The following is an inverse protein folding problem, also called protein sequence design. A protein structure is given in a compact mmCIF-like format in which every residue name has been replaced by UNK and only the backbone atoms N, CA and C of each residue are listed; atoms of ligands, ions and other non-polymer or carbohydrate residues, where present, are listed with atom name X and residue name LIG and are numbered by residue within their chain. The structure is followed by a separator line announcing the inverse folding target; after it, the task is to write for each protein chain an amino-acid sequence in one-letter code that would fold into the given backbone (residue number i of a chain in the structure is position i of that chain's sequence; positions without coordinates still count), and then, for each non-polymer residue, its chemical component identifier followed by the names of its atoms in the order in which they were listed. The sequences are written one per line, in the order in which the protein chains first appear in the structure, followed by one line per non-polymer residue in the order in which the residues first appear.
data_IF_365222705004
#
_entry.id   IF_365222705004
#
_cell.length_a   1.000
_cell.length_b   1.000
_cell.length_c   1.000
_cell.angle_alpha   90.00
_cell.angle_beta   90.00
_cell.angle_gamma   90.00
#
_symmetry.space_group_name_H-M   'P 1'
#
loop_
_entity.id
_entity.type
_entity.pdbx_description
1 polymer ?
#
# COMPACT_ATOMS: atom_id res chain seq x y z
N UNK A 1 8.91 14.41 2.59
CA UNK A 1 8.82 14.06 3.80
C UNK A 1 8.35 15.37 4.81
N UNK A 2 8.54 16.77 4.69
CA UNK A 2 8.03 17.74 5.26
C UNK A 2 6.46 17.38 6.30
N UNK A 3 5.66 17.16 4.99
CA UNK A 3 4.22 17.13 4.88
C UNK A 3 3.82 15.30 6.19
N UNK A 4 4.61 14.83 5.95
CA UNK A 4 4.61 13.41 6.91
C UNK A 4 5.19 13.90 8.62
N UNK A 5 6.33 14.61 8.19
CA UNK A 5 6.33 15.04 9.72
C UNK A 5 5.66 16.48 10.34
N UNK A 6 5.13 16.66 9.54
CA UNK A 6 4.00 17.53 10.13
C UNK A 6 2.45 16.87 10.43
N UNK A 7 2.48 15.89 10.06
CA UNK A 7 1.21 15.00 9.93
C UNK A 7 2.08 14.43 11.82
N UNK A 8 2.54 13.31 11.59
CA UNK A 8 3.48 12.92 12.95
C UNK A 8 3.26 13.56 13.74
N UNK A 9 4.13 15.52 14.01
CA UNK A 9 3.96 16.30 15.20
C UNK A 9 2.61 16.71 15.61
N UNK A 10 1.62 16.44 14.42
CA UNK A 10 0.19 16.97 14.60
C UNK A 10 -0.52 15.84 15.99
N UNK A 11 -0.48 14.71 15.08
CA UNK A 11 -0.57 13.61 16.20
C UNK A 11 -0.09 13.18 17.24
N UNK A 12 1.24 13.64 17.65
CA UNK A 12 1.91 13.80 18.44
C UNK A 12 2.36 11.93 18.69
N UNK A 13 2.47 11.14 17.47
CA UNK A 13 3.19 10.06 16.99
C UNK A 13 3.68 9.92 15.68
N UNK A 14 4.60 8.78 16.10
CA UNK A 14 5.90 8.04 14.40
C UNK A 14 4.52 7.58 13.98
N UNK A 15 4.49 7.62 12.80
CA UNK A 15 4.02 6.61 11.51
C UNK A 15 4.54 4.97 11.70
N UNK A 16 4.15 4.13 12.15
CA UNK A 16 4.93 2.66 12.12
C UNK A 16 4.72 2.51 10.61
N UNK A 17 4.40 2.53 9.68
CA UNK A 17 4.76 2.25 8.10
C UNK A 17 4.35 3.47 7.32
N UNK A 18 5.23 3.83 6.16
CA UNK A 18 4.95 4.78 5.36
C UNK A 18 4.47 4.30 3.85
N UNK A 19 3.23 4.67 2.98
CA UNK A 19 3.52 3.54 1.66
C UNK A 19 4.07 4.32 0.74
N UNK A 20 4.90 4.46 -0.25
CA UNK A 20 4.95 4.87 -1.34
C UNK A 20 4.75 4.07 -2.99
N UNK A 21 4.01 4.90 -4.23
CA UNK A 21 4.35 3.81 -5.29
C UNK A 21 5.37 3.97 -5.90
N UNK A 22 5.82 2.69 -6.78
CA UNK A 22 6.71 2.48 -7.96
C UNK A 22 5.90 1.53 -8.85
N UNK A 23 6.90 1.73 -10.04
CA UNK A 23 6.90 1.02 -11.35
C UNK A 23 7.99 0.31 -11.45
N UNK A 24 7.69 -0.52 -12.69
CA UNK A 24 8.51 -1.62 -12.91
C UNK A 24 9.40 -0.78 -14.19
N UNK A 25 10.09 0.95 -13.49
CA UNK A 25 10.77 1.05 -14.53
C UNK A 25 12.34 0.96 -13.89
N UNK A 26 12.83 0.77 -15.42
CA UNK A 26 14.48 0.60 -15.45
C UNK A 26 15.53 1.94 -15.71
N UNK A 27 15.00 2.87 -15.37
CA UNK A 27 15.95 3.98 -15.77
C UNK A 27 16.74 4.71 -14.34
N UNK A 28 18.06 4.38 -14.94
CA UNK A 28 19.12 4.67 -13.08
C UNK A 28 18.70 5.64 -12.06
N UNK A 29 18.01 6.21 -13.13
CA UNK A 29 17.48 7.69 -12.26
C UNK A 29 16.75 7.78 -11.04
N UNK A 30 15.89 6.51 -11.81
CA UNK A 30 14.72 6.05 -10.95
C UNK A 30 14.57 5.13 -9.98
N UNK A 31 15.44 4.29 -10.27
CA UNK A 31 16.17 3.81 -9.43
C UNK A 31 16.81 4.05 -7.96
N UNK A 32 17.53 5.27 -8.56
CA UNK A 32 18.78 5.82 -7.48
C UNK A 32 18.11 6.18 -6.94
N UNK A 33 16.94 7.18 -7.48
CA UNK A 33 15.91 8.13 -6.26
C UNK A 33 15.34 7.01 -5.52
N UNK A 34 14.20 5.95 -6.02
CA UNK A 34 14.09 5.09 -5.21
C UNK A 34 14.58 4.59 -3.56
N UNK A 35 15.68 3.99 -4.38
CA UNK A 35 16.71 3.02 -2.94
C UNK A 35 17.69 4.18 -2.73
N UNK A 36 17.92 5.07 -2.88
CA UNK A 36 19.15 6.01 -2.47
C UNK A 36 18.22 7.66 -1.77
N UNK A 37 17.00 7.96 -1.86
CA UNK A 37 16.17 8.62 -2.04
C UNK A 37 15.39 8.08 -0.86
N UNK A 38 14.17 8.04 -1.65
CA UNK A 38 13.25 7.99 -1.36
C UNK A 38 12.83 6.93 0.38
N UNK A 39 13.46 5.56 -0.02
CA UNK A 39 13.57 4.29 1.21
C UNK A 39 14.14 5.12 2.05
N UNK A 40 15.26 5.75 1.62
CA UNK A 40 16.39 6.16 3.00
C UNK A 40 15.63 7.08 3.62
N UNK A 41 14.92 8.01 2.79
CA UNK A 41 13.92 9.16 4.09
C UNK A 41 13.39 8.40 4.68
N UNK A 42 12.64 7.63 3.98
CA UNK A 42 11.28 7.01 5.19
C UNK A 42 11.98 6.71 6.34
N UNK A 43 13.14 5.36 6.11
CA UNK A 43 13.68 4.92 7.15
C UNK A 43 13.95 5.85 8.16
N UNK A 44 14.84 6.57 7.14
CA UNK A 44 15.99 7.94 8.42
C UNK A 44 14.52 8.43 8.85
N UNK A 45 13.68 8.56 8.62
CA UNK A 45 12.31 9.44 9.74
C UNK A 45 11.69 8.28 10.40
N UNK A 46 12.33 7.16 10.48
CA UNK A 46 12.12 5.97 11.65
C UNK A 46 10.57 5.59 11.34
N UNK A 47 10.15 4.96 9.83
CA UNK A 47 9.11 4.72 9.47
C UNK A 47 9.53 3.51 8.78
N UNK A 48 9.02 2.42 8.99
CA UNK A 48 9.39 1.07 8.02
C UNK A 48 8.45 1.33 6.73
N UNK A 49 9.27 1.19 5.14
CA UNK A 49 8.67 1.41 3.90
C UNK A 49 7.55 0.08 3.60
N UNK A 50 6.54 0.61 3.30
CA UNK A 50 5.50 -0.46 2.30
C UNK A 50 6.20 0.51 0.54
N UNK A 51 6.22 -0.16 -0.52
CA UNK A 51 6.30 -0.25 -1.38
C UNK A 51 5.66 -0.83 -2.33
N UNK A 52 4.16 0.00 -2.60
CA UNK A 52 2.98 -0.33 -3.74
C UNK A 52 4.14 -0.68 -5.26
N UNK A 53 4.00 -1.66 -5.93
CA UNK A 53 5.06 -1.87 -6.35
C UNK A 53 4.42 -2.22 -7.52
N UNK A 54 4.12 -1.59 -8.75
CA UNK A 54 3.27 -1.89 -10.05
C UNK A 54 3.65 -2.20 -11.43
N UNK A 55 3.16 -3.51 -11.94
CA UNK A 55 4.00 -4.03 -13.21
C UNK A 55 3.61 -3.18 -14.32
N UNK A 56 4.14 -2.06 -14.45
CA UNK A 56 3.75 -0.61 -15.15
C UNK A 56 5.28 -0.34 -15.63
N UNK A 57 5.99 -0.64 -17.02
CA UNK A 57 7.23 -0.20 -17.70
C UNK A 57 7.36 1.82 -17.37
N UNK A 58 8.24 2.27 -17.19
CA UNK A 58 8.89 3.87 -17.38
C UNK A 58 7.53 4.55 -17.97
N UNK A 59 6.95 5.00 -17.58
CA UNK A 59 5.88 6.40 -18.30
C UNK A 59 6.28 7.64 -18.06
N UNK A 60 6.69 8.56 -18.96
CA UNK A 60 7.44 9.82 -18.80
C UNK A 60 6.57 10.79 -18.50
N UNK A 61 5.31 10.61 -18.76
CA UNK A 61 4.32 11.56 -18.72
C UNK A 61 3.33 11.61 -17.70
N UNK A 62 3.10 12.93 -16.88
CA UNK A 62 2.55 13.15 -15.82
C UNK A 62 1.17 12.77 -15.84
N UNK A 63 0.43 13.10 -17.16
CA UNK A 63 -0.36 12.28 -17.49
C UNK A 63 -1.32 11.24 -18.97
N UNK A 64 -0.31 10.41 -18.87
CA UNK A 64 -0.33 9.74 -20.04
C UNK A 64 -1.48 9.14 -20.63
N UNK A 65 -1.19 9.27 -21.93
CA UNK A 65 -2.43 9.18 -23.07
C UNK A 65 -2.85 7.37 -22.56
N UNK A 66 -4.01 6.97 -23.01
CA UNK A 66 -4.42 5.63 -23.41
C UNK A 66 -3.45 4.87 -24.09
N UNK A 67 -2.86 5.36 -25.22
CA UNK A 67 -1.82 4.50 -26.32
C UNK A 67 -0.10 4.16 -25.01
N UNK A 68 0.18 5.43 -24.73
CA UNK A 68 1.30 5.45 -23.56
C UNK A 68 1.03 4.27 -22.76
N UNK A 69 0.20 4.08 -22.05
CA UNK A 69 -0.58 3.46 -21.12
C UNK A 69 -0.43 2.08 -21.67
N UNK A 70 -0.68 2.10 -22.54
CA UNK A 70 -0.96 0.65 -23.19
C UNK A 70 0.67 0.02 -23.71
N UNK A 71 1.56 0.97 -24.18
CA UNK A 71 3.22 0.66 -24.14
C UNK A 71 3.61 0.32 -22.94
N UNK A 72 3.39 1.51 -21.86
CA UNK A 72 3.60 0.98 -20.69
C UNK A 72 3.56 -0.03 -19.81
N UNK A 73 1.75 -1.35 -20.18
CA UNK A 73 1.68 -2.12 -19.38
C UNK A 73 1.11 -2.77 -20.75
N UNK A 74 2.12 -4.02 -21.49
CA UNK A 74 1.30 -4.27 -22.72
C UNK A 74 0.55 -5.71 -21.74
N UNK A 75 -0.37 -6.09 -22.71
CA UNK A 75 -1.49 -7.31 -22.23
C UNK A 75 -0.35 -8.30 -21.38
N UNK A 76 0.42 -8.18 -21.99
CA UNK A 76 1.10 -9.92 -21.86
C UNK A 76 2.29 -10.04 -21.09
N UNK A 77 2.55 -8.33 -20.03
CA UNK A 77 3.69 -8.24 -19.09
C UNK A 77 3.44 -9.64 -17.81
N UNK A 78 2.74 -10.42 -17.38
CA UNK A 78 2.60 -11.28 -16.19
C UNK A 78 3.50 -12.45 -17.62
N UNK A 79 2.73 -12.82 -18.70
CA UNK A 79 3.31 -13.82 -18.72
C UNK A 79 4.83 -13.49 -19.43
N UNK A 80 5.20 -12.61 -19.86
CA UNK A 80 6.97 -12.27 -20.21
C UNK A 80 7.07 -12.86 -18.75
N UNK A 81 6.61 -11.94 -17.38
CA UNK A 81 7.25 -11.74 -16.53
C UNK A 81 7.13 -13.31 -15.75
N UNK A 82 6.28 -14.13 -16.10
CA UNK A 82 6.67 -15.59 -15.80
C UNK A 82 7.36 -16.93 -16.28
N UNK A 83 7.47 -16.07 -17.85
CA UNK A 83 8.54 -17.00 -18.75
C UNK A 83 9.74 -16.41 -18.49
N UNK A 84 10.48 -15.19 -17.61
CA UNK A 84 11.68 -15.01 -17.36
C UNK A 84 12.50 -13.80 -17.95
N UNK A 85 11.34 -13.33 -18.77
CA UNK A 85 12.03 -12.58 -20.28
C UNK A 85 12.23 -11.18 -19.13
N UNK A 86 11.91 -10.90 -17.96
CA UNK A 86 11.91 -9.33 -17.43
C UNK A 86 12.81 -9.93 -16.18
N UNK A 87 13.69 -11.33 -15.92
CA UNK A 87 14.36 -11.48 -15.21
C UNK A 87 15.67 -10.40 -14.98
N UNK A 88 16.41 -9.75 -15.44
CA UNK A 88 17.64 -9.40 -15.84
C UNK A 88 17.01 -7.73 -15.11
N UNK A 89 15.99 -7.30 -14.92
CA UNK A 89 15.59 -6.59 -14.31
C UNK A 89 14.86 -6.55 -13.20
N UNK A 90 14.55 -7.35 -12.86
CA UNK A 90 13.56 -8.32 -11.99
C UNK A 90 14.98 -8.26 -10.51
N UNK A 91 16.28 -8.89 -11.01
CA UNK A 91 16.65 -9.34 -10.23
C UNK A 91 18.10 -8.12 -9.60
N UNK A 92 18.14 -7.05 -10.89
CA UNK A 92 18.68 -5.78 -10.51
C UNK A 92 18.02 -5.14 -9.35
N UNK A 93 16.51 -5.34 -9.50
CA UNK A 93 15.74 -4.87 -8.19
C UNK A 93 15.34 -5.27 -7.34
N UNK A 94 15.77 -6.86 -7.09
CA UNK A 94 15.92 -7.35 -5.99
C UNK A 94 17.78 -7.52 -5.51
N UNK A 95 18.43 -7.18 -6.34
CA UNK A 95 19.88 -6.85 -5.88
C UNK A 95 20.09 -5.64 -4.84
N UNK A 96 19.34 -4.17 -5.83
CA UNK A 96 19.10 -2.93 -4.93
C UNK A 96 18.32 -3.17 -3.71
N UNK A 97 17.19 -3.99 -3.33
CA UNK A 97 16.51 -3.86 -2.49
C UNK A 97 17.32 -5.11 -1.48
N UNK A 98 18.11 -5.67 -1.63
CA UNK A 98 18.87 -6.36 -0.32
C UNK A 98 19.81 -5.20 -0.12
N UNK A 99 20.75 -4.64 -0.89
CA UNK A 99 21.53 -3.50 -0.28
C UNK A 99 21.04 -2.53 0.35
N UNK A 100 19.32 -2.01 0.04
CA UNK A 100 19.05 -1.41 1.10
C UNK A 100 18.43 -2.32 2.28
N UNK A 101 18.29 -2.91 2.93
CA UNK A 101 17.83 -3.47 3.82
C UNK A 101 18.78 -4.03 4.31
N UNK A 102 19.96 -4.40 3.89
CA UNK A 102 21.46 -4.80 4.51
C UNK A 102 21.80 -3.33 5.40
N UNK A 103 21.12 -2.54 5.77
CA UNK A 103 21.61 -1.54 7.11
C UNK A 103 22.85 -0.80 6.70
N UNK A 104 23.40 -0.19 7.07
CA UNK A 104 24.27 1.25 7.17
C UNK A 104 25.66 0.55 6.67
N UNK A 105 25.95 -0.58 7.40
CA UNK A 105 27.81 -1.67 7.04
C UNK A 105 27.63 -1.99 5.61
N UNK A 106 26.49 -2.47 5.17
CA UNK A 106 26.52 -3.19 3.85
C UNK A 106 26.36 -4.45 4.03
N UNK A 107 26.21 -5.05 5.47
CA UNK A 107 26.00 -6.54 5.53
C UNK A 107 24.92 -7.01 6.27
N UNK A 108 24.23 -8.02 4.99
CA UNK A 108 23.22 -8.53 5.22
C UNK A 108 22.98 -9.79 6.79
N UNK A 109 21.95 -9.45 7.58
CA UNK A 109 21.92 -10.33 8.68
C UNK A 109 22.55 -9.77 10.07
N UNK A 110 22.77 -8.70 10.25
CA UNK A 110 23.54 -7.56 11.22
C UNK A 110 21.99 -7.15 12.08
N UNK A 111 22.42 -6.43 12.94
CA UNK A 111 21.91 -5.64 13.85
C UNK A 111 20.54 -3.95 13.44
N UNK A 112 21.94 -3.90 12.69
CA UNK A 112 21.26 -2.40 11.49
C UNK A 112 20.42 -2.42 10.16
N UNK A 113 20.51 -3.84 10.05
CA UNK A 113 19.55 -4.21 9.05
C UNK A 113 18.05 -3.24 9.06
N UNK A 114 17.78 -3.19 8.04
CA UNK A 114 16.51 -2.57 7.52
C UNK A 114 15.21 -3.26 7.26
N UNK A 115 13.87 -2.76 7.67
CA UNK A 115 12.76 -3.81 6.77
C UNK A 115 12.08 -3.00 5.64
N UNK A 116 11.46 -3.92 4.90
CA UNK A 116 10.22 -3.34 4.51
C UNK A 116 9.33 -4.31 4.14
N UNK A 117 8.15 -3.67 3.26
CA UNK A 117 6.94 -4.27 2.52
C UNK A 117 6.76 -4.20 1.16
N UNK A 118 7.01 -4.88 0.36
CA UNK A 118 6.38 -5.21 -0.94
C UNK A 118 4.83 -5.48 -0.99
N UNK A 119 3.98 -4.28 -2.18
CA UNK A 119 2.62 -4.64 -2.08
C UNK A 119 2.44 -4.59 -3.55
N UNK A 120 2.83 -5.80 -4.13
CA UNK A 120 2.77 -6.26 -5.40
C UNK A 120 1.83 -6.35 -6.20
N UNK A 121 1.50 -5.35 -7.50
CA UNK A 121 0.66 -5.92 -8.32
C UNK A 121 -0.76 -5.63 -7.67
N UNK A 122 -1.22 -4.56 -6.77
CA UNK A 122 -2.79 -4.83 -5.67
C UNK A 122 -3.58 -4.67 -6.76
N UNK A 123 -4.96 -4.80 -6.34
CA UNK A 123 -6.56 -4.64 -6.59
C UNK A 123 -6.51 -5.23 -8.01
N UNK A 124 -5.68 -6.67 -8.28
CA UNK A 124 -5.64 -7.67 -9.66
C UNK A 124 -7.37 -8.32 -9.90
N UNK A 125 -7.85 -8.26 -8.88
CA UNK A 125 -9.72 -8.24 -9.57
C UNK A 125 -10.43 -7.17 -9.53
N UNK A 126 -9.55 -6.05 -9.88
CA UNK A 126 -10.18 -4.93 -10.76
C UNK A 126 -10.43 -4.87 -12.20
N UNK A 127 -10.97 -3.77 -12.81
CA UNK A 127 -10.79 -3.82 -14.14
C UNK A 127 -10.10 -2.44 -14.87
N UNK A 128 -9.75 -1.59 -13.42
CA UNK A 128 -8.56 -0.63 -14.04
C UNK A 128 -7.60 -0.67 -14.57
N UNK A 129 -6.80 -1.80 -13.60
CA UNK A 129 -5.21 -1.88 -13.59
C UNK A 129 -4.70 -2.67 -14.93
N UNK A 130 -3.96 -3.07 -15.45
CA UNK A 130 -3.61 -3.58 -16.64
C UNK A 130 -3.17 -4.70 -16.16
N UNK A 131 -1.82 -5.08 -15.21
CA UNK A 131 -2.33 -6.44 -14.77
C UNK A 131 -3.25 -7.00 -14.33
N UNK A 132 -4.69 -6.67 -13.95
CA UNK A 132 -5.72 -7.42 -13.87
C UNK A 132 -6.50 -8.13 -15.08
N UNK A 133 -6.85 -9.49 -15.08
CA UNK A 133 -7.19 -10.30 -16.33
C UNK A 133 -8.58 -9.53 -16.74
N UNK A 134 -9.11 -8.67 -15.90
CA UNK A 134 -10.16 -8.12 -16.63
C UNK A 134 -9.90 -7.27 -17.92
N UNK A 135 -8.60 -5.99 -17.55
CA UNK A 135 -8.19 -5.41 -18.51
C UNK A 135 -7.09 -5.76 -19.71
N UNK A 136 -6.15 -6.52 -18.78
CA UNK A 136 -4.72 -6.79 -19.47
C UNK A 136 -5.22 -7.85 -21.09
N UNK A 137 -6.36 -8.84 -20.50
CA UNK A 137 -6.45 -9.83 -21.20
C UNK A 137 -5.35 -11.05 -20.86
N UNK A 138 -4.77 -11.03 -20.08
CA UNK A 138 -4.05 -12.27 -19.36
C UNK A 138 -5.30 -12.81 -18.57
N UNK A 139 -4.74 -14.06 -17.55
CA UNK A 139 -6.00 -14.95 -17.17
C UNK A 139 -5.55 -14.95 -15.97
N UNK A 140 -6.48 -15.57 -14.77
CA UNK A 140 -5.78 -15.16 -12.85
C UNK A 140 -4.55 -16.14 -12.86
N UNK A 141 -4.50 -17.37 -14.08
CA UNK A 141 -3.19 -18.11 -13.64
C UNK A 141 -1.82 -16.99 -14.07
N UNK A 142 -1.83 -16.53 -15.02
CA UNK A 142 -0.65 -15.63 -15.38
C UNK A 142 -0.22 -14.63 -14.22
N UNK A 143 -1.13 -14.13 -13.82
CA UNK A 143 -1.29 -13.10 -12.98
C UNK A 143 -0.10 -13.89 -11.42
N UNK A 144 -0.84 -15.27 -11.39
CA UNK A 144 -0.55 -16.21 -9.83
C UNK A 144 1.33 -16.43 -10.77
N UNK A 145 1.51 -16.99 -11.74
CA UNK A 145 2.68 -17.41 -12.00
C UNK A 145 4.05 -16.21 -12.19
N UNK A 146 3.54 -15.26 -12.37
CA UNK A 146 4.36 -13.85 -12.59
C UNK A 146 4.73 -13.25 -10.76
N UNK A 147 3.55 -13.55 -9.80
CA UNK A 147 3.61 -13.47 -8.59
C UNK A 147 5.09 -14.08 -7.78
N UNK A 148 4.25 -15.41 -8.19
CA UNK A 148 5.44 -16.68 -7.74
C UNK A 148 6.88 -16.57 -8.10
N UNK A 149 7.09 -16.02 -9.44
CA UNK A 149 8.29 -15.97 -9.98
C UNK A 149 8.83 -14.78 -9.62
N UNK A 150 8.61 -13.41 -9.60
CA UNK A 150 9.06 -12.24 -8.63
C UNK A 150 9.40 -12.62 -7.37
N UNK A 151 8.57 -13.25 -6.63
CA UNK A 151 9.02 -13.47 -4.82
C UNK A 151 10.44 -14.51 -5.08
N UNK A 152 10.30 -15.56 -5.92
CA UNK A 152 11.37 -16.54 -5.73
C UNK A 152 12.48 -16.13 -6.21
N UNK A 153 12.53 -14.95 -7.05
CA UNK A 153 13.76 -14.37 -7.06
C UNK A 153 14.49 -13.20 -6.15
N UNK A 154 13.99 -12.78 -5.24
CA UNK A 154 14.31 -12.02 -4.32
C UNK A 154 14.55 -12.91 -2.94
N UNK A 155 13.83 -14.20 -3.17
CA UNK A 155 14.25 -15.60 -1.87
C UNK A 155 15.18 -16.27 -2.27
N UNK A 156 15.57 -16.43 -3.54
CA UNK A 156 17.06 -17.20 -4.25
C UNK A 156 18.41 -16.07 -3.73
N UNK A 157 17.77 -14.58 -3.55
CA UNK A 157 18.91 -13.99 -3.09
C UNK A 157 19.50 -13.87 -1.15
N UNK A 158 18.03 -15.15 -0.99
CA UNK A 158 18.77 -15.01 0.76
C UNK A 158 17.65 -14.07 1.01
N UNK A 159 16.72 -13.70 0.55
CA UNK A 159 15.75 -11.98 1.77
C UNK A 159 15.01 -12.84 2.01
N UNK A 160 14.51 -12.85 3.18
CA UNK A 160 14.34 -13.54 4.24
C UNK A 160 12.95 -12.55 4.66
N UNK A 161 11.82 -13.47 5.54
CA UNK A 161 10.37 -12.28 6.09
C UNK A 161 10.91 -11.61 7.36
N UNK A 162 12.42 -12.09 7.65
CA UNK A 162 12.65 -11.28 8.83
C UNK A 162 13.35 -9.76 8.61
N UNK A 163 13.13 -9.63 7.04
CA UNK A 163 13.37 -8.02 6.19
C UNK A 163 12.56 -7.57 5.63
N UNK A 164 12.19 -8.98 4.83
CA UNK A 164 11.05 -8.45 3.20
C UNK A 164 9.79 -9.51 3.55
N UNK A 165 8.63 -8.07 3.59
CA UNK A 165 7.42 -8.75 3.51
C UNK A 165 6.69 -8.69 2.29
N UNK A 166 5.64 -10.02 2.27
CA UNK A 166 5.07 -9.77 0.61
C UNK A 166 3.41 -9.32 1.16
N UNK A 167 2.90 -8.07 0.43
CA UNK A 167 1.37 -8.13 0.73
C UNK A 167 0.89 -8.29 -0.12
N UNK A 168 0.02 -9.35 -0.41
CA UNK A 168 -1.38 -9.52 -1.89
C UNK A 168 -2.19 -8.84 -1.02
N UNK A 169 -3.00 -7.33 -2.21
CA UNK A 169 -3.90 -6.52 -1.46
C UNK A 169 -5.16 -6.87 -3.09
N UNK A 170 -6.02 -7.58 -2.43
CA UNK A 170 -7.00 -7.16 -2.96
C UNK A 170 -7.48 -5.95 -3.59
N UNK A 171 -9.01 -5.68 -4.25
CA UNK A 171 -9.76 -4.51 -4.00
C UNK A 171 -10.89 -4.99 -3.10
N UNK A 172 -11.91 -4.29 -2.54
CA UNK A 172 -12.94 -4.50 -1.69
C UNK A 172 -13.94 -5.35 -2.28
N UNK A 173 -14.34 -5.35 -3.44
CA UNK A 173 -15.25 -5.61 -4.51
C UNK A 173 -14.22 -6.38 -5.79
N UNK A 174 -15.05 -7.55 -6.47
CA UNK A 174 -14.67 -7.88 -7.47
C UNK A 174 -15.09 -7.51 -8.55
N UNK A 175 -14.64 -6.70 -9.45
CA UNK A 175 -15.04 -6.03 -11.04
C UNK A 175 -13.91 -6.84 -12.29
N UNK A 176 -15.36 -7.13 -13.17
CA UNK A 176 -14.69 -7.84 -14.37
C UNK A 176 -14.69 -8.94 -14.52
N UNK A 177 -15.38 -10.02 -13.65
CA UNK A 177 -15.73 -11.04 -13.60
C UNK A 177 -14.81 -12.17 -13.04
N UNK A 178 -13.90 -11.79 -12.27
CA UNK A 178 -13.25 -12.71 -11.84
C UNK A 178 -13.08 -12.67 -10.50
N UNK A 179 -12.94 -13.99 -9.62
CA UNK A 179 -12.77 -13.60 -8.56
C UNK A 179 -11.44 -13.41 -7.74
N UNK A 180 -11.44 -12.74 -6.27
CA UNK A 180 -9.82 -11.94 -5.84
C UNK A 180 -9.40 -13.65 -5.51
N UNK A 181 -10.17 -14.54 -4.79
CA UNK A 181 -9.03 -15.89 -5.17
C UNK A 181 -8.79 -16.98 -5.77
N UNK A 182 -9.08 -15.85 -7.57
CA UNK A 182 -8.37 -16.74 -8.19
C UNK A 182 -7.19 -16.73 -8.74
N UNK A 183 -6.61 -15.10 -7.77
CA UNK A 183 -5.36 -14.58 -8.36
C UNK A 183 -4.39 -14.47 -6.92
N UNK A 184 -4.97 -15.80 -5.68
CA UNK A 184 -4.22 -16.08 -4.87
C UNK A 184 -3.18 -16.78 -4.92
N UNK A 185 -2.24 -16.46 -4.99
CA UNK A 185 -0.35 -17.20 -5.53
C UNK A 185 -0.13 -18.23 -4.22
N UNK A 186 -0.71 -18.55 -3.46
CA UNK A 186 -0.41 -19.62 -2.17
C UNK A 186 -0.07 -18.83 -0.93
N UNK A 187 -0.02 -19.55 0.08
CA UNK A 187 0.33 -19.35 1.61
C UNK A 187 1.93 -18.81 1.17
N UNK A 188 2.48 -19.69 0.90
CA UNK A 188 4.39 -19.89 0.34
C UNK A 188 4.48 -18.78 -0.02
N UNK A 189 3.79 -18.38 -0.83
CA UNK A 189 4.54 -17.03 -1.54
C UNK A 189 3.39 -15.36 -0.81
N UNK A 190 2.94 -15.69 -0.47
CA UNK A 190 2.19 -14.88 0.51
C UNK A 190 2.16 -14.36 2.06
N UNK A 191 3.20 -13.01 2.59
CA UNK A 191 3.05 -12.97 4.00
C UNK A 191 1.74 -11.92 4.57
N UNK A 192 1.21 -11.52 3.65
CA UNK A 192 0.09 -10.80 4.54
C UNK A 192 -1.18 -10.56 3.11
N UNK A 193 -2.06 -10.72 3.74
CA UNK A 193 -3.65 -10.28 3.07
C UNK A 193 -3.78 -9.28 3.22
N UNK A 194 -4.31 -7.96 2.37
CA UNK A 194 -4.79 -7.14 2.11
C UNK A 194 -5.42 -6.85 1.64
N UNK A 195 -6.61 -5.74 1.97
CA UNK A 195 -7.09 -5.29 1.49
C UNK A 195 -7.52 -3.30 0.88
N UNK A 196 -7.65 -3.12 -0.08
CA UNK A 196 -8.30 -1.84 -0.40
C UNK A 196 -9.52 -1.64 -0.73
N UNK A 197 -10.37 -0.50 -0.35
CA UNK A 197 -11.34 0.27 -0.39
C UNK A 197 -11.86 1.48 -0.05
N UNK A 198 -12.52 2.10 -0.86
CA UNK A 198 -12.96 3.13 -0.53
C UNK A 198 -14.37 4.05 -0.74
N UNK A 199 -14.84 4.73 0.40
CA UNK A 199 -16.29 5.29 0.39
C UNK A 199 -16.22 6.47 -0.41
N UNK A 200 -16.38 6.46 -1.72
CA UNK A 200 -16.39 7.49 -2.35
C UNK A 200 -17.57 8.36 -2.51
N UNK A 201 -18.67 7.69 -1.49
CA UNK A 201 -20.18 8.46 -0.80
C UNK A 201 -20.34 9.28 -2.45
N UNK A 202 -20.92 10.41 -2.65
CA UNK A 202 -21.88 11.06 -3.81
C UNK A 202 -20.81 11.51 -4.69
N UNK A 203 -19.36 11.74 -4.56
CA UNK A 203 -18.38 12.08 -5.25
C UNK A 203 -18.74 11.57 -6.99
N UNK A 204 -19.10 10.22 -7.32
CA UNK A 204 -19.34 9.84 -8.52
C UNK A 204 -20.82 9.18 -8.76
N UNK A 205 -20.63 9.33 -9.96
CA UNK A 205 -22.99 8.79 -10.52
C UNK A 205 -22.73 7.77 -9.95
N UNK A 206 -21.89 6.61 -9.95
CA UNK A 206 -22.07 5.60 -9.75
C UNK A 206 -22.04 4.71 -8.16
N UNK A 207 -21.48 5.92 -7.50
CA UNK A 207 -21.14 5.60 -5.85
C UNK A 207 -22.33 6.13 -5.45
N UNK A 208 -22.20 5.73 -3.50
CA UNK A 208 -23.28 6.05 -2.97
C UNK A 208 -22.44 6.07 -1.61
N UNK A 209 -22.48 6.62 -0.26
CA UNK A 209 -22.05 6.41 1.08
C UNK A 209 -22.08 4.94 1.25
N UNK A 210 -21.17 4.60 1.92
CA UNK A 210 -21.00 3.30 2.31
C UNK A 210 -20.48 3.11 3.60
N UNK A 211 -20.50 2.48 5.05
CA UNK A 211 -20.08 2.28 6.18
C UNK A 211 -18.54 1.31 5.78
N UNK A 212 -17.90 1.19 6.83
CA UNK A 212 -16.65 0.46 6.83
C UNK A 212 -16.88 -1.21 6.78
N UNK A 213 -18.23 -1.16 7.79
CA UNK A 213 -18.51 -2.54 7.61
C UNK A 213 -18.94 -3.41 6.00
N UNK A 214 -19.78 -2.10 5.41
CA UNK A 214 -20.11 -2.68 3.86
C UNK A 214 -18.91 -2.38 2.61
N UNK A 215 -18.26 -1.82 3.50
CA UNK A 215 -17.06 -1.69 2.62
C UNK A 215 -15.87 -3.11 2.41
N UNK A 216 -15.28 -3.20 3.63
CA UNK A 216 -14.74 -4.20 3.91
C UNK A 216 -15.07 -5.95 4.24
N UNK A 217 -16.18 -6.28 4.91
CA UNK A 217 -16.73 -7.25 5.79
C UNK A 217 -16.77 -8.11 4.87
N UNK A 218 -17.68 -8.23 3.65
CA UNK A 218 -17.97 -9.39 2.34
C UNK A 218 -16.61 -9.80 1.60
N UNK A 219 -15.31 -8.87 1.78
CA UNK A 219 -14.05 -9.17 0.97
C UNK A 219 -13.69 -9.91 2.29
N UNK A 220 -13.64 -9.36 3.47
CA UNK A 220 -12.59 -9.64 4.14
C UNK A 220 -13.22 -11.47 4.95
N UNK A 221 -14.51 -11.63 4.68
CA UNK A 221 -14.77 -12.97 5.05
C UNK A 221 -14.27 -13.73 4.09
N UNK A 222 -14.22 -13.79 3.19
CA UNK A 222 -13.61 -14.52 1.87
C UNK A 222 -12.09 -14.67 2.11
N UNK A 223 -11.35 -13.63 1.82
CA UNK A 223 -9.99 -13.58 2.64
C UNK A 223 -10.02 -14.49 4.29
N UNK A 224 -10.47 -14.62 4.86
CA UNK A 224 -10.07 -15.40 5.86
C UNK A 224 -10.78 -16.79 6.08
N UNK A 225 -11.23 -17.14 4.81
CA UNK A 225 -11.71 -18.44 4.34
C UNK A 225 -11.01 -18.92 3.37
N UNK A 226 -9.86 -18.34 2.91
CA UNK A 226 -9.18 -18.09 1.88
C UNK A 226 -7.76 -18.64 2.77
N UNK A 227 -7.48 -18.10 3.37
CA UNK A 227 -6.12 -18.11 4.27
C UNK A 227 -5.86 -17.75 5.60
N UNK A 228 -4.89 -18.41 6.87
CA UNK A 228 -4.68 -17.72 7.95
C UNK A 228 -3.83 -16.97 7.92
N UNK A 229 -3.34 -16.18 7.11
CA UNK A 229 -2.17 -14.84 7.08
C UNK A 229 -3.06 -14.28 7.48
N UNK A 230 -1.90 -12.97 8.53
CA UNK A 230 -2.61 -12.28 8.60
C UNK A 230 -3.10 -10.84 8.11
N UNK A 231 -4.32 -10.03 7.95
CA UNK A 231 -4.74 -8.86 7.34
C UNK A 231 -4.85 -8.01 7.86
N UNK A 232 -4.57 -7.17 6.63
CA UNK A 232 -4.41 -5.72 6.95
C UNK A 232 -5.45 -4.82 6.27
N UNK A 233 -5.20 -3.89 5.79
CA UNK A 233 -6.31 -2.64 4.77
C UNK A 233 -5.14 -1.53 4.45
N UNK A 234 -4.51 -2.08 3.50
CA UNK A 234 -2.95 -1.30 2.88
C UNK A 234 -3.58 0.26 1.74
N UNK A 235 -4.26 -0.10 1.82
CA UNK A 235 -5.40 1.38 1.23
C UNK A 235 -6.59 1.89 1.61
N UNK A 236 -6.82 2.99 2.12
CA UNK A 236 -8.08 3.45 2.38
C UNK A 236 -8.28 4.62 2.70
N UNK A 237 -9.56 5.01 2.03
CA UNK A 237 -10.11 6.62 2.54
C UNK A 237 -11.64 6.58 2.40
N UNK A 238 -12.37 7.78 2.69
CA UNK A 238 -13.43 8.10 2.55
C UNK A 238 -13.62 10.27 2.24
N UNK A 239 -14.79 10.25 1.29
CA UNK A 239 -15.04 11.65 1.06
C UNK A 239 -15.31 12.47 1.79
N UNK A 240 -15.76 13.86 2.02
CA UNK A 240 -16.79 15.26 2.20
C UNK A 240 -18.40 14.74 1.41
N UNK A 241 -17.71 14.16 0.50
CA UNK A 241 -19.22 14.14 -0.76
C UNK A 241 -20.81 13.45 -0.42
N UNK A 242 -21.54 13.71 0.42
CA UNK A 242 -22.88 13.11 0.89
C UNK A 242 -24.15 13.33 -0.27
N UNK A 243 -25.25 12.90 -0.29
CA UNK A 243 -26.06 13.26 -1.10
C UNK A 243 -26.71 14.84 -0.93
N UNK A 244 -26.27 15.07 -0.07
CA UNK A 244 -27.28 16.29 0.88
C UNK A 244 -26.08 17.66 0.13
N UNK A 245 -24.75 16.97 0.03
CA UNK A 245 -23.71 17.77 -0.29
C UNK A 245 -22.52 17.44 0.64
N UNK A 246 -21.25 18.14 0.81
CA UNK A 246 -19.71 17.96 1.51
C UNK A 246 -20.49 18.24 3.05
N UNK A 247 -19.74 17.01 4.05
CA UNK A 247 -20.19 16.89 5.14
C UNK A 247 -19.23 16.48 5.95
N UNK A 248 -18.14 17.28 6.83
CA UNK A 248 -17.64 17.23 7.59
C UNK A 248 -17.18 16.04 8.66
N UNK A 249 -18.32 16.33 9.05
CA UNK A 249 -19.18 15.30 10.58
C UNK A 249 -19.41 14.25 9.61
N UNK A 250 -19.60 13.46 8.66
CA UNK A 250 -19.96 12.19 7.97
C UNK A 250 -18.29 11.66 7.89
N UNK A 251 -17.70 12.31 7.47
CA UNK A 251 -16.35 11.68 7.02
C UNK A 251 -15.28 12.13 8.49
N UNK A 252 -16.00 12.87 9.82
CA UNK A 252 -14.98 12.14 10.94
C UNK A 252 -15.70 11.01 11.59
N UNK A 253 -17.02 10.98 11.38
CA UNK A 253 -17.79 9.69 11.90
C UNK A 253 -16.82 8.72 11.10
N UNK A 254 -17.10 8.91 9.55
CA UNK A 254 -16.65 7.21 8.94
C UNK A 254 -15.26 7.26 9.40
N UNK A 255 -14.16 8.09 9.45
CA UNK A 255 -12.42 8.19 9.90
C UNK A 255 -12.88 7.32 11.49
N UNK A 256 -14.04 7.32 12.62
CA UNK A 256 -13.87 7.03 13.85
C UNK A 256 -14.40 5.60 13.91
N UNK A 257 -15.28 5.43 12.64
CA UNK A 257 -15.64 4.03 12.59
C UNK A 257 -15.27 3.09 12.02
N UNK A 258 -14.31 3.20 10.80
CA UNK A 258 -13.01 2.68 9.97
C UNK A 258 -12.15 2.11 11.25
N UNK A 259 -11.54 2.75 12.23
CA UNK A 259 -10.49 2.46 13.32
C UNK A 259 -10.91 1.68 14.32
N UNK A 260 -12.48 1.92 14.56
CA UNK A 260 -12.71 1.02 15.10
C UNK A 260 -13.18 -0.19 14.45
N UNK A 261 -13.86 -0.60 13.90
CA UNK A 261 -13.84 -1.84 12.95
C UNK A 261 -12.66 -2.46 12.46
N UNK A 262 -11.56 -1.91 11.98
CA UNK A 262 -10.47 -2.54 11.99
C UNK A 262 -9.88 -3.65 13.12
N UNK A 263 -10.02 -2.78 14.61
CA UNK A 263 -9.41 -3.14 15.97
C UNK A 263 -10.46 -3.94 16.04
N UNK A 264 -11.72 -4.08 16.02
CA UNK A 264 -12.94 -5.15 16.33
C UNK A 264 -12.78 -6.52 15.19
N UNK A 265 -12.48 -6.07 14.03
CA UNK A 265 -12.22 -7.28 12.75
C UNK A 265 -10.63 -7.61 13.56
N UNK A 266 -9.91 -7.42 14.18
CA UNK A 266 -8.17 -7.59 14.37
C UNK A 266 -7.60 -7.60 13.05
N UNK A 267 -7.90 -6.49 12.55
CA UNK A 267 -6.98 -5.53 10.89
C UNK A 267 -5.82 -5.45 11.61
N UNK A 268 -4.11 -5.87 11.13
CA UNK A 268 -2.94 -6.17 11.97
C UNK A 268 -2.44 -4.67 11.88
N UNK A 269 -2.77 -4.10 10.40
CA UNK A 269 -2.11 -2.68 9.99
C UNK A 269 -3.27 -1.81 8.85
N UNK A 270 -3.42 -0.70 8.98
CA UNK A 270 -3.92 -0.04 8.31
C UNK A 270 -3.59 1.25 7.64
N UNK A 271 -3.50 1.41 6.55
CA UNK A 271 -3.06 2.96 5.96
C UNK A 271 -3.78 3.38 4.98
N UNK A 272 -3.99 4.70 5.96
CA UNK A 272 -4.87 6.09 5.13
C UNK A 272 -4.26 6.24 3.34
N UNK A 273 -4.92 6.41 2.99
CA UNK A 273 -4.58 7.33 1.51
C UNK A 273 -4.63 8.83 1.59
N UNK A 274 -3.79 9.22 2.06
CA UNK A 274 -3.79 10.56 2.44
C UNK A 274 -3.05 11.79 1.04
N UNK A 275 -4.46 11.23 0.38
CA UNK A 275 -4.10 12.36 -0.82
C UNK A 275 -5.27 12.98 -1.33
N UNK A 276 -5.43 14.06 -1.93
CA UNK A 276 -6.30 14.52 -2.70
C UNK A 276 -6.37 14.15 -4.11
N UNK A 277 -7.11 13.26 -4.52
CA UNK A 277 -7.11 13.39 -6.20
C UNK A 277 -8.38 13.22 -6.67
N UNK A 278 -8.76 12.10 -6.69
CA UNK A 278 -10.48 11.91 -7.20
C UNK A 278 -11.15 12.97 -7.06
N UNK A 279 -11.06 12.93 -5.08
CA UNK A 279 -11.97 13.74 -4.40
C UNK A 279 -10.64 14.07 -2.99
N UNK A 280 -11.58 14.14 -2.06
CA UNK A 280 -11.15 15.01 -0.60
C UNK A 280 -10.16 13.80 0.30
N UNK A 281 -10.00 12.77 -0.63
CA UNK A 281 -9.18 11.77 0.38
C UNK A 281 -8.07 12.39 1.57
N UNK A 282 -7.93 12.98 1.55
CA UNK A 282 -6.73 13.17 2.45
C UNK A 282 -7.42 13.38 3.91
N UNK A 283 -7.04 13.16 4.98
CA UNK A 283 -7.19 13.54 6.59
C UNK A 283 -6.18 14.49 7.37
N UNK A 284 -5.37 14.45 7.00
CA UNK A 284 -4.02 15.77 6.87
C UNK A 284 -3.50 16.34 5.49
N UNK A 285 -3.52 17.60 5.51
CA UNK A 285 -2.92 18.65 4.00
C UNK A 285 -3.58 18.48 3.47
N UNK A 286 -5.09 17.82 3.49
CA UNK A 286 -6.25 18.10 2.12
C UNK A 286 -6.68 19.44 2.09
N UNK A 287 -8.17 19.39 1.24
CA UNK A 287 -8.61 20.74 0.82
C UNK A 287 -9.78 20.77 2.11
N UNK A 288 -9.98 19.88 2.96
CA UNK A 288 -10.88 19.36 3.90
C UNK A 288 -10.51 19.43 4.99
N UNK A 289 -10.89 19.72 6.56
CA UNK A 289 -10.78 19.36 7.99
C UNK A 289 -12.09 20.13 9.01
N UNK A 290 -11.91 19.74 9.69
CA UNK A 290 -12.29 20.10 10.96
C UNK A 290 -11.28 21.00 12.44
N UNK A 291 -10.22 20.99 11.78
CA UNK A 291 -8.93 21.63 12.34
C UNK A 291 -7.93 22.05 11.26
N UNK A 292 -7.25 23.11 11.75
CA UNK A 292 -5.85 23.30 11.28
C UNK A 292 -4.66 23.24 12.11
N UNK A 293 -4.06 22.74 11.34
CA UNK A 293 -2.41 22.49 12.13
C UNK A 293 -1.09 23.79 11.64
N UNK A 294 -0.42 24.44 12.36
CA UNK A 294 0.90 25.34 11.32
C UNK A 294 1.88 24.70 12.28
N UNK A 295 2.83 24.06 10.90
CA UNK A 295 4.07 23.40 10.75
C UNK A 295 4.98 24.10 9.75
N UNK A 296 5.79 24.25 10.26
CA UNK A 296 7.12 25.04 9.59
C UNK A 296 6.88 26.18 8.61
N UNK A 297 5.47 27.10 9.11
CA UNK A 297 5.19 28.26 8.02
C UNK A 297 4.32 27.94 7.02
N UNK A 298 3.74 26.38 7.17
CA UNK A 298 2.52 26.13 6.57
C UNK A 298 1.56 25.38 7.25
N UNK A 299 -0.04 25.97 6.40
CA UNK A 299 -1.12 25.60 7.81
C UNK A 299 -1.92 24.45 6.56
N UNK A 300 -1.59 23.27 7.41
CA UNK A 300 -2.87 22.04 6.95
C UNK A 300 -3.92 21.68 7.62
N UNK A 301 -5.16 22.13 7.06
CA UNK A 301 -6.42 21.06 7.41
C UNK A 301 -6.28 19.78 7.63
N UNK A 302 -7.20 19.20 8.87
CA UNK A 302 -6.45 17.67 9.64
C UNK A 302 -7.99 17.93 10.11
N UNK A 303 -8.07 16.45 10.41
CA UNK A 303 -9.18 16.11 10.87
C UNK A 303 -8.90 14.93 12.22
N UNK A 304 -9.88 16.06 13.67
CA UNK A 304 -9.47 15.51 15.07
C UNK A 304 -9.55 14.21 14.94
N UNK A 305 -10.64 13.43 14.28
CA UNK A 305 -11.22 12.04 14.41
C UNK A 305 -10.02 11.27 14.22
N UNK A 306 -9.45 11.55 13.34
CA UNK A 306 -8.19 10.61 12.80
C UNK A 306 -7.42 10.96 13.69
N UNK A 307 -6.95 11.74 13.99
CA UNK A 307 -5.48 11.89 15.32
C UNK A 307 -6.21 11.49 17.16
N UNK A 308 -7.41 11.28 16.93
CA UNK A 308 -7.85 10.39 18.29
C UNK A 308 -7.73 9.11 18.04
N UNK A 309 -8.05 8.73 16.69
CA UNK A 309 -8.03 6.92 16.71
C UNK A 309 -6.82 6.32 16.37
N UNK A 310 -5.64 6.70 15.99
CA UNK A 310 -4.43 6.63 15.63
C UNK A 310 -4.11 7.14 16.96
N UNK A 311 -4.06 8.04 17.91
CA UNK A 311 -3.77 8.38 19.55
C UNK A 311 -4.19 7.06 20.40
N UNK A 312 -4.91 5.72 20.33
CA UNK A 312 -5.11 5.02 20.61
C UNK A 312 -3.78 4.15 21.14
N UNK A 313 -3.60 3.04 22.39
CA UNK A 313 -2.00 2.16 22.01
C UNK A 313 -2.76 1.31 21.38
N UNK A 314 -3.96 1.25 20.81
CA UNK A 314 -3.89 -0.23 20.05
C UNK A 314 -3.33 -0.50 18.97
N UNK A 315 -3.16 1.06 18.27
CA UNK A 315 -1.74 1.57 17.14
C UNK A 315 -0.74 1.88 17.71
N UNK A 316 0.20 1.08 17.05
CA UNK A 316 1.88 1.36 17.65
C UNK A 316 2.07 2.01 17.19
N UNK A 317 3.50 2.99 17.30
CA UNK A 317 4.35 3.65 16.85
C UNK A 317 5.31 2.90 16.17
N UNK A 318 6.36 2.91 15.28
CA UNK A 318 7.69 3.05 14.69
C UNK A 318 8.26 3.17 16.62
N UNK A 319 9.15 1.81 17.03
CA UNK A 319 10.00 2.28 18.06
C UNK A 319 11.64 2.54 17.71
N UNK A 320 11.53 3.72 18.08
CA UNK A 320 13.10 4.67 17.80
C UNK A 320 14.38 3.73 18.83
N UNK A 321 13.85 3.09 19.62
CA UNK A 321 14.76 1.87 20.48
C UNK A 321 14.80 1.32 19.86
N UNK A 322 14.37 0.50 18.61
CA UNK A 322 14.56 -0.32 18.22
C UNK A 322 15.29 -0.37 16.93
N UNK A 323 16.45 -0.90 16.19
CA UNK A 323 17.13 -0.69 15.25
C UNK A 323 16.15 -0.71 14.04
N UNK A 324 15.85 -2.23 14.10
CA UNK A 324 14.51 -2.21 12.57
C UNK A 324 13.64 -1.82 13.18
N UNK A 325 12.94 -0.69 14.18
CA UNK A 325 11.25 0.00 13.96
C UNK A 325 10.38 -0.65 14.15
N UNK A 326 10.13 -1.92 14.80
CA UNK A 326 9.32 -2.79 14.67
C UNK A 326 9.57 -3.83 15.08
N UNK A 327 9.27 -4.87 16.40
CA UNK A 327 9.71 -6.33 16.70
C UNK A 327 9.08 -7.15 15.44
N UNK A 328 9.55 -8.22 15.68
CA UNK A 328 9.26 -9.37 14.37
C UNK A 328 8.06 -9.94 14.67
N UNK A 329 6.86 -9.71 15.70
CA UNK A 329 5.71 -9.97 15.92
C UNK A 329 4.71 -8.92 15.20
N UNK A 330 5.28 -7.51 15.55
CA UNK A 330 4.43 -6.42 15.03
C UNK A 330 5.03 -6.25 13.22
N UNK A 331 5.82 -6.52 12.87
CA UNK A 331 6.42 -6.82 11.03
C UNK A 331 5.98 -7.63 10.48
N UNK A 332 5.93 -9.45 10.95
CA UNK A 332 4.64 -10.22 10.54
C UNK A 332 3.53 -10.37 10.96
N UNK A 333 2.79 -9.22 12.15
CA UNK A 333 1.64 -9.40 12.55
C UNK A 333 0.60 -10.74 13.07
N UNK A 334 1.93 -11.19 13.38
CA UNK A 334 1.53 -12.49 14.56
C UNK A 334 1.76 -12.28 15.48
#
# INVERSE_FOLDING_TARGET
MDRVQALESWQGKKLAVLNLFTTWCDQPTILDNLFNQQLLNIWNNQNVPIITWEPVFCISSPNPTAAELNTAAPGDIEVRAANGELDAYLNKWADLMKTFLSGADGVYNTSDDRRAYIRFAHEMNGDWYPWGAAKGGNTPADYVRMWQRVKSLFYDKGMEWTHLEWIWCVNFSDNGGYSAESFYPGDDYVDWVSLSGYNWGASQTWSSWITPEQTFEPMLNRMRALTTKPISITEFASTTSTIAGPSLTAKSQWITDVYKYALAQNIKMVVWFNLAKETDWAVFGGPSGDSTFDYNGMSYKAYTAYKTAVGSSSFVSSDTANPRLLTDTQFSGY
#
